data_IF_431773839218
#
_entry.id   IF_431773839218
#
_cell.length_a   1.000
_cell.length_b   1.000
_cell.length_c   1.000
_cell.angle_alpha   90.00
_cell.angle_beta   90.00
_cell.angle_gamma   90.00
#
_symmetry.space_group_name_H-M   'P 1'
#
loop_
_entity.id
_entity.type
_entity.pdbx_description
1 polymer ?
#
# COMPACT_ATOMS: atom_id res chain seq x y z
N UNK A 1 9.93 7.64 -8.89
CA UNK A 1 9.65 7.59 -7.39
C UNK A 1 8.99 6.83 -7.17
N UNK A 2 8.88 6.43 -6.42
CA UNK A 2 7.51 5.08 -5.12
C UNK A 2 7.45 6.33 -4.17
N UNK A 3 6.44 5.58 -3.60
CA UNK A 3 5.40 6.12 -2.74
C UNK A 3 6.66 6.57 -1.10
N UNK A 4 7.32 5.45 -0.87
CA UNK A 4 8.44 5.58 0.29
C UNK A 4 9.31 6.66 -0.22
N UNK A 5 9.71 6.88 -1.57
CA UNK A 5 11.10 7.60 -1.52
C UNK A 5 10.05 9.30 -1.74
N UNK A 6 9.17 9.59 -2.24
CA UNK A 6 8.19 10.47 -1.83
C UNK A 6 8.16 10.83 -0.48
N UNK A 7 7.78 10.12 0.50
CA UNK A 7 7.29 10.71 1.99
C UNK A 7 8.61 11.15 2.39
N UNK A 8 10.06 10.41 1.97
CA UNK A 8 11.58 10.85 2.39
C UNK A 8 11.61 11.84 1.44
N UNK A 9 11.23 12.40 0.76
CA UNK A 9 11.43 13.79 0.00
C UNK A 9 10.42 14.49 0.87
N UNK A 10 9.37 14.17 1.16
CA UNK A 10 8.47 15.44 2.13
C UNK A 10 9.59 15.52 3.58
N UNK A 11 9.98 14.43 4.10
CA UNK A 11 10.55 14.34 5.15
C UNK A 11 11.58 15.33 5.32
N UNK A 12 12.59 15.14 4.58
CA UNK A 12 13.71 15.51 3.98
C UNK A 12 13.28 17.42 3.91
N UNK A 13 12.24 17.86 3.18
CA UNK A 13 11.66 19.26 3.08
C UNK A 13 11.02 19.83 4.24
N UNK A 14 10.48 19.25 5.07
CA UNK A 14 9.71 19.35 6.70
C UNK A 14 11.18 19.38 7.54
N UNK A 15 12.30 19.01 7.43
CA UNK A 15 13.48 18.98 8.22
C UNK A 15 14.39 20.09 7.32
N UNK A 16 14.39 20.85 6.79
CA UNK A 16 15.51 21.13 5.87
C UNK A 16 14.56 22.14 5.01
N UNK A 17 13.15 23.19 5.62
CA UNK A 17 12.65 24.59 5.20
C UNK A 17 13.65 25.44 3.91
N UNK A 18 14.62 25.56 4.61
CA UNK A 18 15.71 26.45 3.74
C UNK A 18 16.13 25.57 2.56
N UNK A 19 15.79 24.27 2.26
CA UNK A 19 16.35 23.81 1.08
C UNK A 19 15.10 23.98 0.22
N UNK A 20 15.95 24.67 -1.22
CA UNK A 20 14.74 25.10 -2.38
C UNK A 20 14.24 23.60 -3.36
N UNK A 21 13.25 23.80 -4.11
CA UNK A 21 13.55 23.19 -4.81
C UNK A 21 13.92 22.36 -5.97
N UNK A 22 14.84 22.77 -6.82
CA UNK A 22 15.76 22.42 -7.48
C UNK A 22 17.42 21.79 -6.45
N UNK A 23 17.10 22.34 -5.23
CA UNK A 23 17.89 21.23 -4.33
C UNK A 23 17.53 19.87 -3.85
N UNK A 24 16.30 20.05 -3.36
CA UNK A 24 15.50 18.98 -2.96
C UNK A 24 15.50 17.65 -4.15
N UNK A 25 15.57 18.51 -5.39
CA UNK A 25 15.58 17.58 -6.79
C UNK A 25 16.69 16.86 -6.69
N UNK A 26 17.96 17.79 -6.48
CA UNK A 26 19.35 17.29 -6.96
C UNK A 26 19.60 16.22 -5.82
N UNK A 27 18.97 16.47 -4.44
CA UNK A 27 19.43 15.42 -3.49
C UNK A 27 18.06 14.23 -3.65
N UNK A 28 17.28 14.47 -3.80
CA UNK A 28 16.70 12.81 -4.52
C UNK A 28 17.36 12.26 -5.33
N UNK A 29 17.65 13.07 -6.19
CA UNK A 29 18.20 12.17 -7.76
C UNK A 29 19.72 11.34 -6.93
N UNK A 30 20.40 11.81 -6.04
CA UNK A 30 21.59 11.30 -5.16
C UNK A 30 21.12 10.42 -4.40
N UNK A 31 20.01 10.81 -3.57
CA UNK A 31 19.43 9.62 -2.18
C UNK A 31 19.03 8.67 -3.01
N UNK A 32 18.31 8.39 -4.00
CA UNK A 32 17.31 7.52 -4.44
C UNK A 32 17.91 6.98 -5.96
N UNK A 33 19.14 7.44 -6.02
CA UNK A 33 19.81 6.77 -7.42
C UNK A 33 19.00 6.57 -8.61
N UNK A 34 18.46 8.25 -8.72
CA UNK A 34 17.12 8.27 -9.92
C UNK A 34 18.45 8.32 -10.90
N UNK A 35 17.70 7.84 -12.55
CA UNK A 35 18.64 8.46 -13.62
C UNK A 35 18.67 9.64 -13.95
N UNK A 36 17.44 10.10 -13.86
CA UNK A 36 16.93 11.38 -13.77
C UNK A 36 16.57 12.33 -12.84
N UNK A 37 17.43 13.33 -12.30
CA UNK A 37 16.61 14.25 -11.22
C UNK A 37 14.87 14.54 -11.47
N UNK A 38 14.39 14.72 -10.23
CA UNK A 38 12.62 14.86 -10.24
C UNK A 38 12.99 16.21 -11.08
N UNK A 39 11.86 16.99 -11.83
CA UNK A 39 11.41 17.93 -12.00
C UNK A 39 10.65 18.79 -10.97
N UNK A 40 11.17 20.54 -10.99
CA UNK A 40 10.62 21.46 -10.30
C UNK A 40 9.41 21.56 -10.07
N UNK A 41 8.57 20.93 -11.00
CA UNK A 41 7.26 21.13 -10.79
C UNK A 41 6.65 19.67 -10.44
N UNK A 42 7.70 18.50 -10.52
CA UNK A 42 7.10 17.09 -9.86
C UNK A 42 7.59 17.40 -8.27
N UNK A 43 8.18 18.02 -7.87
CA UNK A 43 8.73 17.77 -6.35
C UNK A 43 7.48 19.42 -5.74
N UNK A 44 7.29 20.17 -6.13
CA UNK A 44 6.39 20.96 -5.92
C UNK A 44 4.64 20.13 -5.33
N UNK A 45 4.40 19.22 -6.60
CA UNK A 45 3.48 18.73 -6.63
C UNK A 45 3.11 17.40 -5.19
N UNK A 46 4.49 17.43 -5.30
CA UNK A 46 4.78 15.96 -3.55
C UNK A 46 4.37 16.97 -2.81
N UNK A 47 5.28 17.99 -2.80
CA UNK A 47 4.81 19.30 -1.50
C UNK A 47 3.57 19.28 -0.97
N UNK A 48 2.84 19.78 -2.37
CA UNK A 48 1.64 20.04 -2.32
C UNK A 48 0.43 18.87 -1.72
N UNK A 49 1.04 17.86 -1.84
CA UNK A 49 0.28 16.37 -2.22
C UNK A 49 0.97 15.22 -0.66
N UNK A 50 1.72 16.79 0.28
CA UNK A 50 2.02 16.12 1.34
C UNK A 50 1.16 15.29 2.43
N UNK A 51 0.71 15.40 2.82
CA UNK A 51 -0.33 15.17 3.61
C UNK A 51 -1.06 13.64 3.02
N UNK A 52 -1.74 14.00 2.03
CA UNK A 52 -2.22 12.65 1.46
C UNK A 52 -1.37 11.62 0.81
N UNK A 53 -0.13 12.15 0.37
CA UNK A 53 1.06 10.71 0.42
C UNK A 53 1.84 9.90 1.74
N UNK A 54 1.47 11.10 3.33
CA UNK A 54 1.68 10.26 4.40
C UNK A 54 0.85 9.58 4.91
N UNK A 55 -0.34 9.62 5.01
CA UNK A 55 -1.29 8.90 4.56
C UNK A 55 -1.18 7.45 4.31
N UNK A 56 -1.40 6.61 5.28
CA UNK A 56 -1.47 5.29 4.81
C UNK A 56 -2.85 4.46 3.81
N UNK A 57 -3.49 5.44 4.15
CA UNK A 57 -4.44 5.44 2.38
C UNK A 57 -4.10 5.82 1.48
N UNK A 58 -3.01 6.18 0.90
CA UNK A 58 -2.33 6.33 0.06
C UNK A 58 -1.71 5.10 -0.59
N UNK A 59 -1.61 3.90 0.37
CA UNK A 59 -0.64 2.64 -0.66
C UNK A 59 0.89 2.71 0.30
N UNK A 60 1.00 1.59 -0.32
CA UNK A 60 2.23 1.14 0.41
C UNK A 60 3.08 1.81 -0.46
N UNK A 61 4.87 1.51 0.17
CA UNK A 61 5.67 2.54 0.32
C UNK A 61 6.35 1.88 -1.30
N UNK A 62 6.19 0.91 -1.78
CA UNK A 62 6.85 -0.11 -3.01
C UNK A 62 6.61 0.59 -4.16
N UNK A 63 5.12 1.20 -4.11
CA UNK A 63 4.44 1.38 -4.89
C UNK A 63 4.38 2.55 -5.94
N UNK A 64 4.41 3.47 -7.12
CA UNK A 64 4.89 4.45 -7.40
C UNK A 64 3.48 5.12 -7.63
N UNK A 65 2.00 4.53 -7.58
CA UNK A 65 0.56 5.34 -8.12
C UNK A 65 -0.20 5.04 -6.40
N UNK A 66 -1.00 5.43 -6.11
CA UNK A 66 -1.86 5.35 -5.13
C UNK A 66 -2.67 4.25 -5.04
N UNK A 67 -2.99 4.16 -3.97
CA UNK A 67 -4.03 2.84 -3.89
C UNK A 67 -5.42 3.07 -3.89
N UNK A 68 -5.81 2.59 -5.52
CA UNK A 68 -7.31 2.82 -5.73
C UNK A 68 -7.97 1.59 -5.35
N UNK A 69 -8.72 2.00 -4.42
CA UNK A 69 -9.90 0.64 -3.99
C UNK A 69 -11.20 1.66 -3.15
N UNK A 70 -11.53 0.91 -3.22
CA UNK A 70 -13.47 1.30 -2.91
C UNK A 70 -13.42 1.56 -1.35
N UNK A 71 -12.67 0.80 -0.49
CA UNK A 71 -11.82 1.36 1.30
C UNK A 71 -10.53 1.37 1.25
N UNK A 72 -10.17 2.09 1.32
CA UNK A 72 -8.67 2.58 1.26
C UNK A 72 -8.78 2.39 3.48
N UNK A 73 -9.65 2.53 3.71
CA UNK A 73 -9.22 2.70 5.40
C UNK A 73 -9.57 1.12 5.89
N UNK A 74 -10.17 -0.09 5.37
CA UNK A 74 -10.62 -1.12 5.31
C UNK A 74 -9.57 -2.04 4.96
N UNK A 75 -8.59 -1.67 3.87
CA UNK A 75 -7.50 -2.63 3.15
C UNK A 75 -6.63 -2.11 4.18
N UNK A 76 -6.58 -0.74 4.77
CA UNK A 76 -5.10 -0.25 5.36
C UNK A 76 -5.37 -1.61 6.91
N UNK A 77 -6.51 -1.47 7.53
CA UNK A 77 -6.58 -2.49 8.88
C UNK A 77 -6.53 -3.88 8.05
N UNK A 78 -7.09 -4.16 7.41
CA UNK A 78 -6.90 -6.07 7.22
C UNK A 78 -5.76 -5.88 6.46
N UNK A 79 -4.91 -5.13 6.58
CA UNK A 79 -3.37 -5.74 5.58
C UNK A 79 -2.52 -5.11 6.73
N UNK A 80 -2.54 -4.31 7.83
CA UNK A 80 -1.92 -4.32 8.77
C UNK A 80 -2.32 -5.72 9.75
N UNK A 81 -3.32 -6.08 9.86
CA UNK A 81 -3.84 -7.57 10.48
C UNK A 81 -3.41 -8.67 10.27
N UNK A 82 -3.32 -8.78 8.51
CA UNK A 82 -3.07 -9.71 7.87
C UNK A 82 -0.92 -10.03 8.53
N UNK A 83 -0.54 -8.67 8.17
CA UNK A 83 0.99 -8.57 8.57
C UNK A 83 1.42 -9.24 10.03
N UNK A 84 0.45 -8.82 10.74
CA UNK A 84 0.35 -9.34 12.12
C UNK A 84 0.69 -10.69 12.35
N UNK A 85 -0.27 -11.62 11.74
CA UNK A 85 -0.88 -13.04 11.62
C UNK A 85 0.12 -13.71 10.95
N UNK A 86 0.43 -13.20 9.80
CA UNK A 86 2.00 -13.66 9.19
C UNK A 86 3.08 -13.57 10.24
N UNK A 87 3.33 -12.65 10.76
CA UNK A 87 4.46 -12.83 12.18
C UNK A 87 4.25 -14.38 12.83
N UNK A 88 2.69 -14.65 13.11
CA UNK A 88 2.45 -15.94 14.25
C UNK A 88 2.76 -17.18 13.12
N UNK A 89 3.18 -16.74 11.92
CA UNK A 89 3.23 -18.17 11.58
C UNK A 89 1.68 -18.82 11.15
N UNK A 90 0.52 -18.25 11.73
CA UNK A 90 -0.50 -18.78 11.23
C UNK A 90 -0.54 -18.69 9.78
N UNK A 91 -1.55 -20.20 8.92
CA UNK A 91 -1.76 -20.50 7.88
C UNK A 91 -3.49 -19.51 7.96
N UNK A 92 -3.21 -18.59 7.25
CA UNK A 92 -4.85 -17.51 6.86
C UNK A 92 -5.08 -18.46 5.89
N UNK A 93 -6.75 -18.95 5.77
CA UNK A 93 -7.16 -19.20 4.64
C UNK A 93 -8.60 -17.96 4.79
N UNK A 94 -9.09 -18.07 2.99
CA UNK A 94 -9.33 -17.51 2.49
C UNK A 94 -11.22 -16.91 3.57
N UNK A 95 -11.88 -17.80 4.10
CA UNK A 95 -12.80 -17.50 5.41
C UNK A 95 -12.51 -16.91 6.59
N UNK A 96 -10.91 -16.87 6.52
CA UNK A 96 -10.72 -16.40 8.00
C UNK A 96 -10.16 -14.77 7.38
N UNK A 97 -10.24 -14.40 6.48
CA UNK A 97 -9.81 -13.35 5.85
C UNK A 97 -11.09 -12.53 5.58
N UNK A 98 -12.43 -13.39 4.99
CA UNK A 98 -13.62 -12.25 4.59
C UNK A 98 -14.54 -12.19 6.34
N UNK A 99 -14.13 -13.32 7.33
CA UNK A 99 -14.84 -13.02 8.57
C UNK A 99 -14.04 -11.59 8.90
N UNK A 100 -12.72 -11.23 9.06
CA UNK A 100 -12.15 -10.51 10.03
C UNK A 100 -12.27 -8.96 8.73
N UNK A 101 -12.52 -9.31 6.98
CA UNK A 101 -13.26 -8.68 6.28
C UNK A 101 -14.43 -7.72 6.72
N UNK A 102 -14.78 -8.74 7.39
CA UNK A 102 -16.50 -8.15 7.34
C UNK A 102 -16.73 -7.16 8.86
N UNK A 103 -16.15 -8.01 9.82
CA UNK A 103 -15.50 -7.06 11.14
C UNK A 103 -15.27 -6.01 11.10
N UNK A 104 -14.36 -5.98 10.61
CA UNK A 104 -13.41 -4.74 9.89
C UNK A 104 -14.36 -3.53 9.18
N UNK A 105 -15.70 -4.35 8.07
CA UNK A 105 -16.20 -2.83 7.31
C UNK A 105 -16.87 -2.75 8.41
N UNK A 106 -17.27 -3.37 9.74
CA UNK A 106 -18.78 -2.67 10.68
C UNK A 106 -17.77 -1.49 11.70
N UNK A 107 -16.66 -1.83 11.75
CA UNK A 107 -15.96 -0.62 12.34
C UNK A 107 -15.61 0.34 11.89
N UNK A 108 -14.85 0.46 10.24
CA UNK A 108 -14.73 1.49 9.83
C UNK A 108 -16.04 2.05 9.17
N UNK A 109 -17.24 1.66 8.74
CA UNK A 109 -18.63 2.16 8.22
C UNK A 109 -18.21 3.49 6.78
N UNK A 110 -18.84 3.87 6.53
CA UNK A 110 -18.80 4.52 5.25
C UNK A 110 -19.10 3.52 3.97
N UNK A 111 -18.24 4.19 3.22
CA UNK A 111 -18.04 3.44 1.61
C UNK A 111 -17.16 2.14 2.08
N UNK A 112 -17.28 1.48 3.19
CA UNK A 112 -17.10 0.22 3.85
C UNK A 112 -18.22 -0.34 3.80
N UNK A 113 -19.48 -0.12 3.65
CA UNK A 113 -20.45 -0.67 4.00
C UNK A 113 -21.20 -1.13 2.98
N UNK A 114 -20.94 -0.69 1.91
CA UNK A 114 -21.57 -0.47 0.53
C UNK A 114 -20.58 -1.37 -0.18
N UNK A 115 -19.56 -2.10 0.24
CA UNK A 115 -18.39 -2.64 -0.37
C UNK A 115 -18.54 -4.19 -0.39
N UNK A 116 -18.97 -4.95 -1.28
CA UNK A 116 -19.27 -6.42 -1.25
C UNK A 116 -17.84 -7.08 -1.44
N UNK A 117 -17.40 -7.54 -0.43
CA UNK A 117 -16.44 -8.48 -0.55
C UNK A 117 -16.60 -10.03 -1.07
N UNK A 118 -16.79 -10.06 -2.39
CA UNK A 118 -16.42 -10.78 -2.93
C UNK A 118 -15.34 -11.90 -3.18
N UNK A 119 -15.17 -12.77 -3.78
CA UNK A 119 -14.28 -13.72 -4.08
C UNK A 119 -12.70 -12.94 -4.63
N UNK A 120 -13.11 -12.08 -6.00
CA UNK A 120 -12.87 -11.07 -6.65
C UNK A 120 -12.25 -10.26 -5.82
N UNK A 121 -12.96 -9.64 -4.68
CA UNK A 121 -12.07 -8.46 -4.00
C UNK A 121 -11.35 -8.94 -3.15
N UNK A 122 -11.20 -9.97 -2.51
CA UNK A 122 -10.26 -10.82 -2.17
C UNK A 122 -9.13 -11.18 -2.51
N UNK A 123 -9.32 -11.77 -4.13
CA UNK A 123 -8.39 -12.53 -4.59
C UNK A 123 -7.67 -11.17 -5.02
N UNK A 124 -8.03 -9.99 -5.39
CA UNK A 124 -7.10 -8.66 -5.37
C UNK A 124 -6.73 -8.14 -4.99
N UNK A 125 -7.47 -7.86 -3.33
CA UNK A 125 -6.48 -7.52 -1.89
C UNK A 125 -5.46 -8.02 -2.02
N UNK A 126 -5.76 -9.64 -1.85
CA UNK A 126 -4.43 -10.50 -2.05
C UNK A 126 -3.37 -10.50 -3.00
N UNK A 127 -3.81 -10.04 -3.70
CA UNK A 127 -2.58 -9.61 -4.96
C UNK A 127 -1.85 -8.51 -4.48
N UNK A 128 -2.34 -7.79 -4.27
CA UNK A 128 -2.33 -6.28 -3.77
C UNK A 128 -1.07 -6.09 -2.80
N UNK A 129 -1.26 -7.23 -1.26
CA UNK A 129 -0.65 -7.68 -0.63
C UNK A 129 0.45 -8.81 -0.91
N UNK A 130 0.82 -9.30 -1.60
CA UNK A 130 1.60 -10.46 -1.85
C UNK A 130 1.72 -11.60 -0.91
N UNK A 131 -0.38 -11.59 -1.16
CA UNK A 131 -0.57 -12.50 0.48
C UNK A 131 -0.51 -13.86 -1.31
N UNK A 132 0.18 -14.78 -1.19
CA UNK A 132 -0.08 -15.78 -2.11
C UNK A 132 -0.57 -17.15 -1.07
N UNK A 133 -1.93 -17.24 -0.90
CA UNK A 133 -2.26 -18.84 -0.14
C UNK A 133 -1.28 -19.29 -1.47
N UNK A 134 -0.54 -20.29 -0.93
CA UNK A 134 0.23 -21.58 -1.79
C UNK A 134 -1.57 -22.27 -1.81
N UNK A 135 -2.11 -22.51 -2.83
CA UNK A 135 -3.27 -23.09 -3.16
C UNK A 135 -1.97 -24.20 -4.09
N UNK A 136 -1.65 -25.03 -2.95
CA UNK A 136 -1.15 -26.48 -3.49
C UNK A 136 -2.07 -26.75 -4.37
N UNK A 137 -2.05 -26.34 -5.75
CA UNK A 137 -2.33 -27.08 -6.88
C UNK A 137 -2.31 -28.85 -6.71
N UNK A 138 -3.91 -29.64 -6.08
CA UNK A 138 -3.41 -30.49 -5.39
C UNK A 138 -2.69 -31.49 -6.41
N UNK A 139 -1.72 -32.51 -5.53
CA UNK A 139 -1.51 -33.76 -5.97
C UNK A 139 -2.85 -34.71 -6.10
N UNK A 140 -3.30 -34.67 -7.65
CA UNK A 140 -4.10 -35.66 -7.58
C UNK A 140 -3.77 -35.77 -9.73
N UNK A 141 -3.22 -37.02 -9.71
CA UNK A 141 -3.52 -37.41 -11.48
C UNK A 141 -2.04 -38.70 -11.55
N UNK A 142 -2.38 -39.86 -10.65
CA UNK A 142 -2.47 -41.18 -10.68
C UNK A 142 -3.31 -41.47 -11.60
N UNK A 143 -2.57 -42.04 -12.71
CA UNK A 143 -2.68 -43.45 -14.03
C UNK A 143 -1.86 -43.84 -14.31
N UNK A 144 -1.70 -45.19 -14.35
CA UNK A 144 -0.91 -46.14 -15.04
C UNK A 144 0.53 -46.07 -15.20
#
# INVERSE_FOLDING_TARGET
MTIAEKRKLIEKSEATPSMTHPELSAWAAREFRLAKAPARNTVSAILKMAAAIKSAAYGDGKRRKPLKVASPKLECKLGAWVSFVEKKKVNLNHNILIMKAEEIQGDVGGAALTLNLSVGWLSAFMHRHDLCFRIKRGEAGSVD
#
